data_IF_916672777264
#
_entry.id   IF_916672777264
#
_cell.length_a   1.000
_cell.length_b   1.000
_cell.length_c   1.000
_cell.angle_alpha   90.00
_cell.angle_beta   90.00
_cell.angle_gamma   90.00
#
_symmetry.space_group_name_H-M   'P 1'
#
loop_
_entity.id
_entity.type
_entity.pdbx_description
1 polymer ?
#
# COMPACT_ATOMS: atom_id res chain seq x y z
N UNK A 1 39.66 30.90 -17.22
CA UNK A 1 38.27 31.54 -16.48
C UNK A 1 37.67 30.39 -16.22
N UNK A 2 37.84 30.05 -14.90
CA UNK A 2 37.36 28.86 -14.25
C UNK A 2 35.75 29.43 -13.50
N UNK A 3 34.66 28.88 -14.07
CA UNK A 3 33.34 28.83 -13.81
C UNK A 3 32.81 28.55 -12.78
N UNK A 4 32.76 28.77 -11.31
CA UNK A 4 32.04 28.60 -10.05
C UNK A 4 31.01 28.36 -10.20
N UNK A 5 30.14 26.63 -10.21
CA UNK A 5 29.20 26.29 -10.24
C UNK A 5 29.13 26.36 -8.69
N UNK A 6 27.70 27.64 -8.49
CA UNK A 6 27.04 27.65 -7.26
C UNK A 6 26.25 26.86 -6.90
N UNK A 7 26.46 25.78 -5.85
CA UNK A 7 25.66 24.70 -4.99
C UNK A 7 24.86 25.68 -4.30
N UNK A 8 23.35 25.48 -5.42
CA UNK A 8 22.07 26.16 -4.68
C UNK A 8 21.70 25.21 -3.44
N UNK A 9 21.68 26.16 -1.96
CA UNK A 9 21.48 25.16 -1.22
C UNK A 9 19.77 24.81 -1.03
N UNK A 10 19.28 23.78 -1.02
CA UNK A 10 17.58 23.63 -1.30
C UNK A 10 17.21 23.56 -0.31
N UNK A 11 16.51 23.84 0.42
CA UNK A 11 15.63 24.55 1.65
C UNK A 11 15.63 23.12 2.57
N UNK A 12 15.93 22.82 3.41
CA UNK A 12 15.68 21.75 4.16
C UNK A 12 14.26 22.11 5.11
N UNK A 13 13.51 21.37 4.27
CA UNK A 13 11.86 20.93 4.64
C UNK A 13 12.17 20.51 5.97
N UNK A 14 11.26 21.27 6.75
CA UNK A 14 11.47 20.23 8.25
C UNK A 14 10.11 18.97 8.33
N UNK A 15 10.95 17.63 8.71
CA UNK A 15 10.46 16.86 8.76
C UNK A 15 9.30 16.86 9.80
N UNK A 16 8.40 16.22 9.33
CA UNK A 16 6.94 15.97 10.31
C UNK A 16 7.65 14.95 11.70
N UNK A 17 7.60 15.27 12.74
CA UNK A 17 7.84 15.85 14.08
C UNK A 17 7.77 14.07 14.47
N UNK A 18 6.98 12.95 13.54
CA UNK A 18 6.85 12.00 13.41
C UNK A 18 8.26 11.13 12.67
N UNK A 19 8.50 11.57 12.06
CA UNK A 19 9.54 11.14 10.80
C UNK A 19 10.55 11.26 11.74
N UNK A 20 10.80 12.16 12.21
CA UNK A 20 12.45 12.32 12.97
C UNK A 20 12.66 11.52 14.28
N UNK A 21 11.34 11.29 14.60
CA UNK A 21 11.96 10.02 15.41
C UNK A 21 12.16 8.77 15.26
N UNK A 22 11.61 8.75 13.72
CA UNK A 22 11.83 7.15 13.27
C UNK A 22 13.27 7.13 12.70
N UNK A 23 13.94 8.09 12.49
CA UNK A 23 15.07 8.86 11.50
C UNK A 23 15.79 8.95 12.32
N UNK A 24 16.30 9.04 13.42
CA UNK A 24 17.08 9.25 14.57
C UNK A 24 17.88 7.85 14.43
N UNK A 25 19.49 7.89 14.30
CA UNK A 25 20.08 6.53 14.03
C UNK A 25 19.92 5.84 12.85
N UNK A 26 19.61 6.30 11.87
CA UNK A 26 20.01 5.93 10.20
C UNK A 26 21.15 6.53 10.07
N UNK A 27 22.22 5.88 10.00
CA UNK A 27 23.43 6.17 9.47
C UNK A 27 23.71 6.51 8.00
N UNK A 28 22.79 6.77 7.72
CA UNK A 28 22.52 7.54 5.92
C UNK A 28 21.56 8.30 5.62
N UNK A 29 22.22 8.87 4.15
CA UNK A 29 21.21 10.02 3.85
C UNK A 29 19.62 9.92 3.62
N UNK A 30 19.16 10.67 3.46
CA UNK A 30 17.70 10.54 3.54
C UNK A 30 17.17 10.33 3.01
N UNK A 31 17.49 11.07 1.50
CA UNK A 31 17.47 10.58 0.39
C UNK A 31 17.85 9.06 -0.47
N UNK A 32 18.77 8.57 0.07
CA UNK A 32 19.18 7.36 -0.02
C UNK A 32 18.34 6.41 0.79
N UNK A 33 17.57 6.51 1.51
CA UNK A 33 16.82 5.68 2.11
C UNK A 33 15.63 5.96 1.69
N UNK A 34 14.94 6.98 1.60
CA UNK A 34 13.79 6.83 1.20
C UNK A 34 13.67 6.22 -0.65
N UNK A 35 14.60 6.70 -1.28
CA UNK A 35 15.16 5.80 -2.87
C UNK A 35 15.17 4.66 -2.55
N UNK A 36 15.64 3.88 -1.70
CA UNK A 36 15.59 2.59 -1.17
C UNK A 36 14.05 1.93 -1.03
N UNK A 37 13.35 2.78 -0.25
CA UNK A 37 12.32 1.92 0.51
C UNK A 37 11.36 2.68 -0.95
N UNK A 38 11.33 3.42 -1.86
CA UNK A 38 10.49 3.84 -3.02
C UNK A 38 10.85 2.03 -3.96
N UNK A 39 11.68 2.37 -4.27
CA UNK A 39 12.32 0.96 -5.02
C UNK A 39 11.74 0.07 -4.74
N UNK A 40 11.72 -0.42 -3.63
CA UNK A 40 11.21 -1.26 -2.46
C UNK A 40 9.70 -2.11 -3.46
N UNK A 41 8.90 -1.11 -2.65
CA UNK A 41 7.73 -1.61 -2.53
C UNK A 41 6.81 -0.66 -3.87
N UNK A 42 7.43 -0.10 -4.84
CA UNK A 42 7.44 0.00 -6.14
C UNK A 42 7.23 -0.49 -7.34
N UNK A 43 8.77 -1.07 -7.17
CA UNK A 43 9.30 -1.96 -8.50
C UNK A 43 9.27 -4.18 -7.75
N UNK A 44 9.42 -4.26 -9.03
CA UNK A 44 9.55 -5.81 -8.94
C UNK A 44 10.87 -6.42 -8.64
N UNK A 45 11.35 -5.98 -7.49
CA UNK A 45 12.69 -5.95 -7.00
C UNK A 45 12.84 -6.53 -5.45
N UNK A 46 13.78 -7.34 -5.61
CA UNK A 46 14.56 -8.07 -3.98
C UNK A 46 15.39 -6.93 -3.26
N UNK A 47 15.25 -7.46 -2.58
CA UNK A 47 16.49 -6.49 -1.27
C UNK A 47 17.97 -6.59 -1.33
N UNK A 48 18.11 -7.85 -1.66
CA UNK A 48 19.68 -7.83 -2.53
C UNK A 48 19.56 -7.30 -4.12
N UNK A 49 18.38 -7.24 -5.25
CA UNK A 49 18.99 -6.17 -5.94
C UNK A 49 19.35 -4.91 -5.92
N UNK A 50 18.56 -4.49 -4.89
CA UNK A 50 18.56 -2.85 -4.22
C UNK A 50 19.69 -3.15 -3.75
N UNK A 51 20.51 -3.89 -3.17
CA UNK A 51 22.33 -3.93 -2.28
C UNK A 51 22.97 -3.35 -3.88
N UNK A 52 22.63 -4.28 -4.53
CA UNK A 52 23.39 -4.28 -6.33
C UNK A 52 23.10 -2.96 -6.41
N UNK A 53 22.25 -2.57 -6.64
CA UNK A 53 22.14 -1.19 -7.48
C UNK A 53 22.54 -0.12 -6.89
N UNK A 54 22.41 -0.16 -5.33
CA UNK A 54 23.56 0.86 -4.47
C UNK A 54 24.86 0.68 -4.25
N UNK A 55 25.23 -0.21 -4.78
CA UNK A 55 26.75 -0.64 -4.17
C UNK A 55 26.84 -0.20 -6.07
N UNK A 56 26.70 -0.12 -7.38
CA UNK A 56 26.87 0.25 -8.80
C UNK A 56 26.71 2.18 -8.25
N UNK A 57 26.20 2.73 -7.63
CA UNK A 57 26.08 4.29 -7.10
C UNK A 57 27.42 4.30 -6.49
N UNK A 58 28.33 3.43 -5.97
CA UNK A 58 28.87 3.61 -4.90
C UNK A 58 28.30 3.72 -2.91
N UNK A 59 27.27 3.43 -3.06
CA UNK A 59 26.76 3.58 -1.65
C UNK A 59 26.29 1.89 -1.03
N UNK A 60 27.27 1.77 -0.05
CA UNK A 60 27.31 0.43 0.34
C UNK A 60 26.02 0.25 1.14
N UNK A 61 25.30 -0.51 0.98
CA UNK A 61 23.64 -1.04 2.05
C UNK A 61 23.42 -2.14 1.90
N UNK A 62 23.76 -2.55 3.04
CA UNK A 62 23.44 -4.53 3.05
C UNK A 62 21.64 -4.11 3.57
N UNK A 63 20.91 -5.49 2.59
CA UNK A 63 19.99 -5.92 2.37
C UNK A 63 18.90 -5.73 3.92
N UNK A 64 19.86 -6.26 4.95
CA UNK A 64 18.73 -6.04 5.92
C UNK A 64 18.50 -4.19 6.56
N UNK A 65 19.64 -3.55 6.20
CA UNK A 65 19.36 -2.34 6.36
C UNK A 65 17.96 -1.69 5.41
N UNK A 66 18.45 -1.76 4.47
CA UNK A 66 16.92 -1.57 3.79
C UNK A 66 15.91 -2.08 4.27
N UNK A 67 15.51 -3.25 4.61
CA UNK A 67 14.43 -4.29 5.26
C UNK A 67 14.06 -3.58 6.39
N UNK A 68 14.90 -2.91 7.76
CA UNK A 68 14.82 -1.93 8.46
C UNK A 68 14.31 -0.86 8.27
N UNK A 69 14.71 -0.03 7.21
CA UNK A 69 13.96 1.59 6.97
C UNK A 69 13.06 0.62 6.34
N UNK A 70 12.27 0.10 5.79
CA UNK A 70 10.84 -0.55 4.85
C UNK A 70 10.24 -0.38 6.08
N UNK A 71 10.27 -1.59 7.17
CA UNK A 71 9.49 -1.65 8.14
C UNK A 71 9.06 -0.36 9.12
N UNK A 72 10.55 0.07 9.55
CA UNK A 72 9.85 1.45 10.20
C UNK A 72 9.42 2.54 9.88
N UNK A 73 9.54 3.03 8.66
CA UNK A 73 8.99 4.21 7.71
C UNK A 73 7.81 3.91 7.02
N UNK A 74 7.24 2.66 6.42
CA UNK A 74 6.05 2.24 5.83
C UNK A 74 4.87 2.27 6.64
N UNK A 75 4.83 2.78 8.11
CA UNK A 75 3.51 2.74 9.29
C UNK A 75 3.33 4.20 9.21
N UNK A 76 4.51 4.95 8.93
CA UNK A 76 4.47 6.59 8.86
C UNK A 76 3.85 6.92 7.55
N UNK A 77 4.10 6.41 6.66
CA UNK A 77 3.89 6.26 5.10
C UNK A 77 2.35 6.44 4.87
N UNK A 78 1.94 4.53 5.72
CA UNK A 78 0.21 4.54 5.44
C UNK A 78 -0.58 5.42 6.13
N UNK A 79 0.11 6.08 7.44
CA UNK A 79 -0.82 7.46 8.34
C UNK A 79 -0.62 8.62 7.37
N UNK A 80 0.03 9.32 7.17
CA UNK A 80 0.32 10.05 5.88
C UNK A 80 -0.71 9.98 4.78
N UNK A 81 -1.01 9.08 4.25
CA UNK A 81 -1.33 8.53 2.93
C UNK A 81 -2.76 8.87 3.26
N UNK A 82 -3.51 7.98 4.36
CA UNK A 82 -4.80 7.75 4.34
C UNK A 82 -5.38 9.40 4.82
N UNK A 83 -4.37 10.22 5.07
CA UNK A 83 -5.30 11.61 5.16
C UNK A 83 -5.14 12.41 4.27
N UNK A 84 -4.40 12.02 3.22
CA UNK A 84 -4.63 12.83 1.75
C UNK A 84 -5.18 11.67 0.46
N UNK A 85 -5.76 10.85 0.99
CA UNK A 85 -6.11 9.81 -0.24
C UNK A 85 -7.71 10.15 -0.83
N UNK A 86 -7.47 10.00 -1.61
CA UNK A 86 -8.99 10.50 -2.66
C UNK A 86 -10.13 9.95 -2.16
N UNK A 87 -11.06 10.58 -2.04
CA UNK A 87 -12.05 9.56 -2.07
C UNK A 87 -12.47 8.51 -2.90
N UNK A 88 -13.21 7.51 -2.55
CA UNK A 88 -13.33 6.77 -3.46
C UNK A 88 -15.35 6.61 -3.74
N UNK A 89 -15.42 5.95 -5.05
CA UNK A 89 -17.08 5.29 -5.54
C UNK A 89 -17.65 4.74 -4.46
N UNK A 90 -18.87 4.95 -4.47
CA UNK A 90 -19.76 4.56 -3.65
C UNK A 90 -20.00 3.10 -4.09
N UNK A 91 -19.15 2.45 -5.15
CA UNK A 91 -19.88 1.07 -5.78
C UNK A 91 -18.61 0.45 -5.99
N UNK A 92 -18.40 -0.79 -4.32
CA UNK A 92 -17.50 -1.30 -5.02
C UNK A 92 -17.15 -2.70 -4.90
N UNK A 93 -15.97 -3.18 -5.74
CA UNK A 93 -15.75 -4.71 -5.76
C UNK A 93 -14.75 -5.01 -5.20
N UNK A 94 -15.08 -6.29 -4.46
CA UNK A 94 -14.40 -7.07 -3.57
C UNK A 94 -14.28 -8.50 -3.79
N UNK A 95 -12.65 -8.79 -3.78
CA UNK A 95 -11.99 -10.33 -4.30
C UNK A 95 -10.98 -10.37 -2.97
N UNK A 96 -10.40 -11.54 -2.88
CA UNK A 96 -9.57 -11.84 -2.42
C UNK A 96 -8.51 -12.86 -2.79
N UNK A 97 -6.92 -12.14 -2.57
CA UNK A 97 -5.96 -13.12 -3.76
C UNK A 97 -4.68 -13.82 -2.16
N UNK A 98 -4.25 -14.64 -2.91
CA UNK A 98 -3.40 -15.51 -1.96
C UNK A 98 -1.68 -14.88 -2.36
N UNK A 99 -1.38 -15.03 -0.42
CA UNK A 99 0.45 -14.31 -0.37
C UNK A 99 0.87 -15.21 0.40
N UNK A 100 1.97 -16.11 0.12
CA UNK A 100 2.92 -16.98 1.34
C UNK A 100 3.44 -16.06 2.39
N UNK A 101 3.13 -16.41 3.32
CA UNK A 101 3.95 -16.03 4.77
C UNK A 101 4.31 -17.19 5.38
N UNK A 102 5.43 -17.21 5.81
CA UNK A 102 5.73 -18.60 6.64
C UNK A 102 6.08 -19.71 5.77
N UNK A 103 5.65 -19.97 4.44
CA UNK A 103 6.13 -21.11 3.97
C UNK A 103 3.65 -21.65 3.92
N UNK A 104 3.34 -20.43 4.48
CA UNK A 104 1.60 -20.66 4.55
C UNK A 104 0.49 -19.94 3.73
N UNK A 105 0.13 -20.14 3.08
CA UNK A 105 -1.33 -19.24 2.18
C UNK A 105 -1.86 -18.65 3.56
N UNK A 106 -1.94 -16.90 2.82
CA UNK A 106 -2.80 -16.05 3.84
C UNK A 106 -3.33 -15.49 2.88
N UNK A 107 -4.23 -14.74 3.09
CA UNK A 107 -5.59 -14.07 2.19
C UNK A 107 -5.35 -12.31 2.48
N UNK A 108 -5.01 -11.75 1.28
CA UNK A 108 -5.26 -10.09 0.58
C UNK A 108 -6.53 -9.83 0.43
N UNK A 109 -7.26 -9.62 1.24
CA UNK A 109 -8.50 -8.98 1.05
C UNK A 109 -8.55 -7.24 0.34
N UNK A 110 -9.56 -7.27 -0.86
CA UNK A 110 -9.03 -6.04 -1.50
C UNK A 110 -10.34 -5.47 -1.93
N UNK A 111 -10.56 -4.14 -2.37
CA UNK A 111 -11.56 -3.78 -3.11
C UNK A 111 -11.10 -2.68 -3.69
N UNK A 112 -12.11 -2.87 -4.73
CA UNK A 112 -11.68 -1.11 -6.20
C UNK A 112 -13.21 -0.60 -6.20
N UNK A 113 -13.46 0.38 -6.36
CA UNK A 113 -14.78 1.09 -7.12
C UNK A 113 -15.03 1.05 -8.44
N UNK A 114 -15.83 1.44 -9.21
CA UNK A 114 -16.07 1.51 -10.61
C UNK A 114 -15.14 2.07 -11.51
N UNK A 115 -14.52 2.82 -10.81
CA UNK A 115 -13.15 3.83 -11.71
C UNK A 115 -11.97 2.74 -11.51
N UNK A 116 -12.07 1.73 -10.78
CA UNK A 116 -10.86 1.00 -10.78
C UNK A 116 -9.85 1.41 -9.63
N UNK A 117 -10.39 2.60 -8.84
CA UNK A 117 -9.48 2.97 -7.60
C UNK A 117 -9.30 2.22 -6.49
N UNK A 118 -8.40 2.24 -5.67
CA UNK A 118 -8.24 0.73 -4.69
C UNK A 118 -9.35 1.93 -3.37
N UNK A 119 -10.31 1.04 -2.99
CA UNK A 119 -10.76 1.32 -1.92
C UNK A 119 -10.12 1.41 -0.72
N UNK A 120 -9.70 -0.62 -0.06
CA UNK A 120 -9.06 -0.57 0.73
C UNK A 120 -8.20 -2.21 0.11
N UNK A 121 -7.60 -2.80 1.42
CA UNK A 121 -7.10 -4.03 1.84
C UNK A 121 -6.65 -4.25 2.64
N UNK A 122 -6.80 -5.69 3.04
CA UNK A 122 -6.38 -6.09 4.62
C UNK A 122 -5.48 -7.92 4.12
N UNK A 123 -4.72 -7.96 4.91
CA UNK A 123 -3.89 -9.32 4.84
C UNK A 123 -4.73 -10.48 5.96
N UNK A 124 -5.46 -11.05 5.94
CA UNK A 124 -6.17 -11.60 7.21
C UNK A 124 -5.23 -13.16 7.01
N UNK A 125 -5.05 -14.29 8.25
CA UNK A 125 -4.42 -15.07 7.96
C UNK A 125 -5.02 -16.20 8.16
N UNK A 126 -6.71 -15.98 7.58
CA UNK A 126 -7.79 -17.19 7.83
C UNK A 126 -8.70 -16.74 6.46
N UNK A 127 -9.39 -17.42 5.65
CA UNK A 127 -10.38 -16.70 5.19
C UNK A 127 -11.87 -17.55 5.69
N UNK A 128 -12.70 -16.55 6.50
CA UNK A 128 -13.62 -17.22 7.09
C UNK A 128 -14.52 -16.02 7.09
N UNK A 129 -15.76 -15.82 7.99
CA UNK A 129 -16.41 -14.79 7.83
C UNK A 129 -16.17 -13.59 8.52
N UNK A 130 -15.95 -14.27 9.54
CA UNK A 130 -14.75 -12.97 10.64
C UNK A 130 -13.74 -11.98 10.46
N UNK A 131 -12.86 -12.88 9.48
CA UNK A 131 -11.81 -11.88 8.40
C UNK A 131 -12.71 -11.37 7.31
N UNK A 132 -13.81 -11.75 7.00
CA UNK A 132 -14.74 -10.70 5.67
C UNK A 132 -14.54 -9.76 6.65
N UNK A 133 -15.89 -9.92 7.52
CA UNK A 133 -16.37 -8.94 8.63
C UNK A 133 -15.41 -8.32 8.84
N UNK A 134 -14.12 -8.15 9.82
CA UNK A 134 -12.95 -7.34 9.61
C UNK A 134 -13.06 -5.97 8.31
N UNK A 135 -12.44 -7.06 7.36
CA UNK A 135 -12.11 -6.34 6.01
C UNK A 135 -12.94 -5.33 5.64
N UNK A 136 -14.48 -5.65 5.90
CA UNK A 136 -15.67 -4.54 5.42
C UNK A 136 -16.09 -3.38 6.52
N UNK A 137 -15.42 -3.66 7.57
CA UNK A 137 -15.92 -2.76 8.86
C UNK A 137 -14.83 -1.95 8.80
N UNK A 138 -13.67 -2.52 8.61
CA UNK A 138 -12.40 -1.65 8.13
C UNK A 138 -12.35 -0.92 6.71
N UNK A 139 -12.71 -1.25 6.08
CA UNK A 139 -12.86 -0.64 4.79
C UNK A 139 -14.09 0.58 4.63
N UNK A 140 -14.74 0.44 5.31
CA UNK A 140 -16.14 1.06 5.72
C UNK A 140 -16.00 2.34 6.93
N UNK A 141 -15.24 2.06 7.94
CA UNK A 141 -14.79 3.44 8.49
C UNK A 141 -13.76 4.22 7.75
N UNK A 142 -13.13 3.56 6.67
CA UNK A 142 -11.94 4.64 6.52
C UNK A 142 -12.59 5.06 5.42
N UNK A 143 -13.63 4.41 4.42
CA UNK A 143 -13.65 4.98 3.33
C UNK A 143 -15.45 5.64 2.97
N UNK A 144 -16.33 5.62 4.23
CA UNK A 144 -17.32 5.71 4.40
C UNK A 144 -18.33 4.46 3.55
N UNK A 145 -19.56 4.74 3.76
CA UNK A 145 -20.84 3.82 3.63
C UNK A 145 -20.82 3.45 1.92
N UNK A 146 -20.43 2.38 1.50
CA UNK A 146 -21.06 2.36 -0.07
C UNK A 146 -22.30 1.93 -0.54
N UNK A 147 -23.06 2.28 -1.34
CA UNK A 147 -24.89 1.75 -1.88
C UNK A 147 -24.26 0.52 -2.31
N UNK A 148 -23.20 0.34 -2.97
CA UNK A 148 -23.46 -1.39 -3.70
C UNK A 148 -22.17 -1.96 -3.10
N UNK A 149 -21.80 -3.22 -2.94
CA UNK A 149 -20.99 -3.70 -2.91
C UNK A 149 -21.06 -5.27 -3.88
N UNK A 150 -20.40 -5.74 -4.44
CA UNK A 150 -20.05 -6.88 -5.71
C UNK A 150 -19.59 -7.99 -4.82
N UNK A 151 -19.17 -8.78 -5.10
CA UNK A 151 -18.58 -10.08 -4.49
C UNK A 151 -18.63 -10.97 -5.42
N UNK A 152 -17.65 -12.19 -5.18
CA UNK A 152 -17.67 -13.48 -5.85
C UNK A 152 -18.88 -14.27 -5.30
N UNK A 153 -18.87 -15.76 -5.55
CA UNK A 153 -20.34 -16.49 -5.13
C UNK A 153 -19.37 -17.25 -4.09
N UNK A 154 -18.45 -16.25 -3.16
CA UNK A 154 -17.97 -16.63 -1.56
C UNK A 154 -18.79 -16.71 -0.86
N UNK A 155 -18.73 -17.72 0.31
CA UNK A 155 -19.77 -18.03 0.90
C UNK A 155 -19.58 -17.08 2.08
N UNK A 156 -17.98 -16.40 2.57
CA UNK A 156 -18.26 -15.95 3.73
C UNK A 156 -18.11 -14.50 3.45
N UNK A 157 -17.67 -13.58 1.94
CA UNK A 157 -17.40 -12.90 2.28
C UNK A 157 -19.74 -12.70 2.28
N UNK A 158 -20.30 -13.37 1.54
CA UNK A 158 -21.49 -12.98 1.49
C UNK A 158 -22.09 -12.98 3.38
N UNK A 159 -22.00 -13.90 3.75
CA UNK A 159 -22.33 -13.93 5.06
C UNK A 159 -22.05 -12.83 5.79
N UNK A 160 -20.65 -12.29 5.47
CA UNK A 160 -20.06 -11.40 6.80
C UNK A 160 -21.35 -10.40 6.15
N UNK A 161 -21.43 -9.70 5.01
CA UNK A 161 -22.12 -8.43 4.05
C UNK A 161 -23.68 -8.84 5.02
N UNK A 162 -24.49 -9.98 4.79
CA UNK A 162 -25.21 -10.37 5.54
C UNK A 162 -25.56 -9.80 7.08
N UNK A 163 -24.89 -10.37 7.82
CA UNK A 163 -24.53 -9.93 9.47
C UNK A 163 -24.32 -8.44 9.53
N UNK A 164 -23.22 -7.55 8.72
CA UNK A 164 -23.56 -6.51 8.91
C UNK A 164 -24.54 -5.61 8.52
N UNK A 165 -25.38 -6.26 7.47
CA UNK A 165 -26.80 -5.48 7.21
C UNK A 165 -27.79 -5.88 7.99
N UNK A 166 -27.49 -6.58 8.87
CA UNK A 166 -28.77 -6.45 9.91
C UNK A 166 -28.62 -5.98 11.04
N UNK A 167 -27.20 -5.11 11.32
CA UNK A 167 -26.82 -4.44 11.85
C UNK A 167 -27.64 -3.43 11.66
N UNK A 168 -27.69 -2.58 10.65
CA UNK A 168 -27.96 -1.39 9.38
C UNK A 168 -29.51 -0.96 9.48
N UNK A 169 -29.67 0.26 9.74
CA UNK A 169 -31.10 0.70 9.29
C UNK A 169 -31.00 0.90 7.93
N UNK A 170 -29.90 1.21 6.78
CA UNK A 170 -29.70 1.10 5.39
C UNK A 170 -29.19 0.31 4.94
N UNK A 171 -29.38 -0.96 4.86
CA UNK A 171 -28.96 -2.19 3.87
C UNK A 171 -27.78 -1.66 2.81
N UNK A 172 -26.43 -2.12 2.86
CA UNK A 172 -25.71 -2.27 1.49
C UNK A 172 -26.27 -3.24 0.31
N UNK A 173 -26.84 -2.41 -0.59
CA UNK A 173 -26.90 -3.75 -1.66
C UNK A 173 -25.82 -4.41 -2.07
N UNK A 174 -26.00 -5.77 -1.92
CA UNK A 174 -24.81 -6.68 -1.96
C UNK A 174 -25.40 -7.16 -3.94
N UNK A 175 -23.90 -7.59 -4.53
CA UNK A 175 -24.68 -8.27 -5.65
C UNK A 175 -23.75 -9.37 -5.80
N UNK A 176 -23.36 -10.70 -5.87
CA UNK A 176 -22.77 -11.58 -6.67
C UNK A 176 -22.64 -12.12 -7.86
N UNK A 177 -21.45 -11.78 -8.32
CA UNK A 177 -21.24 -11.94 -10.06
C UNK A 177 -19.62 -12.20 -10.39
N UNK A 178 -19.43 -13.16 -10.80
CA UNK A 178 -18.13 -13.67 -11.24
C UNK A 178 -17.09 -12.66 -12.09
N UNK A 179 -17.78 -12.21 -13.28
CA UNK A 179 -17.16 -11.36 -14.37
C UNK A 179 -17.43 -9.74 -14.02
N UNK A 180 -17.96 -9.74 -13.23
CA UNK A 180 -16.98 -7.60 -12.77
C UNK A 180 -15.95 -7.98 -11.94
N UNK A 181 -15.80 -8.56 -11.17
CA UNK A 181 -13.97 -9.04 -10.86
C UNK A 181 -13.32 -8.36 -11.12
N UNK A 182 -12.90 -9.03 -12.74
CA UNK A 182 -11.95 -8.75 -13.54
C UNK A 182 -10.79 -7.19 -13.01
N UNK A 183 -11.57 -6.36 -13.04
CA UNK A 183 -10.37 -5.03 -12.67
C UNK A 183 -10.10 -5.23 -11.33
N UNK A 184 -10.80 -5.99 -9.92
CA UNK A 184 -9.86 -6.21 -9.40
C UNK A 184 -8.89 -7.76 -9.10
N UNK A 185 -8.53 -8.35 -10.50
CA UNK A 185 -7.97 -9.32 -10.42
C UNK A 185 -6.43 -8.73 -10.99
N UNK A 186 -7.10 -7.39 -11.75
CA UNK A 186 -5.57 -7.00 -12.52
C UNK A 186 -4.91 -6.26 -11.70
N UNK A 187 -5.84 -5.82 -10.35
CA UNK A 187 -5.18 -5.19 -9.46
C UNK A 187 -3.83 -5.76 -8.62
N UNK A 188 -4.89 -7.52 -8.20
CA UNK A 188 -4.05 -8.49 -7.98
C UNK A 188 -2.85 -8.85 -8.52
N UNK A 189 -2.83 -9.02 -10.16
CA UNK A 189 -1.49 -9.48 -10.90
C UNK A 189 -0.54 -8.16 -10.63
N UNK A 190 -1.01 -6.79 -10.46
CA UNK A 190 0.06 -5.58 -10.26
C UNK A 190 0.74 -5.87 -9.02
N UNK A 191 -0.07 -6.43 -7.85
CA UNK A 191 0.77 -6.41 -6.51
C UNK A 191 1.30 -8.00 -6.16
N UNK A 192 1.19 -8.76 -7.14
CA UNK A 192 1.80 -10.43 -7.20
C UNK A 192 3.06 -10.34 -8.09
N UNK A 193 3.19 -8.75 -8.93
CA UNK A 193 4.44 -9.08 -9.80
C UNK A 193 5.36 -8.28 -8.96
N UNK A 194 5.09 -7.65 -8.38
CA UNK A 194 6.06 -6.91 -6.95
C UNK A 194 6.43 -7.84 -5.80
N UNK A 195 5.77 -8.46 -5.65
CA UNK A 195 6.18 -9.66 -4.52
C UNK A 195 6.67 -10.41 -4.72
N UNK A 196 6.46 -10.88 -6.59
CA UNK A 196 7.26 -11.74 -6.99
C UNK A 196 8.83 -12.22 -6.39
N UNK A 197 9.40 -11.27 -6.65
CA UNK A 197 11.06 -11.26 -6.02
C UNK A 197 11.39 -11.36 -4.75
N UNK A 198 10.49 -11.01 -4.04
CA UNK A 198 10.72 -11.44 -2.22
C UNK A 198 10.25 -12.55 -2.04
N UNK A 199 10.19 -13.57 -2.41
CA UNK A 199 10.02 -14.95 -2.71
C UNK A 199 8.90 -15.44 -1.41
N UNK A 200 8.27 -14.52 -1.15
CA UNK A 200 7.42 -14.57 0.45
C UNK A 200 7.95 -14.42 1.26
N UNK A 201 7.20 -13.83 2.35
CA UNK A 201 7.61 -13.24 3.60
C UNK A 201 7.71 -14.06 5.09
N UNK A 202 8.68 -13.77 5.55
CA UNK A 202 9.26 -14.40 6.72
C UNK A 202 8.03 -14.46 7.84
N UNK A 203 7.67 -13.41 7.99
CA UNK A 203 6.94 -12.86 8.99
C UNK A 203 5.72 -12.22 8.45
N UNK A 204 4.50 -12.18 9.41
CA UNK A 204 3.04 -11.46 9.04
C UNK A 204 2.71 -9.68 9.52
N UNK A 205 3.68 -9.62 10.41
CA UNK A 205 3.72 -8.53 10.98
C UNK A 205 4.32 -7.22 10.03
N UNK A 206 5.62 -8.28 9.42
CA UNK A 206 6.58 -7.36 8.29
C UNK A 206 5.70 -8.16 6.92
N UNK A 207 4.65 -8.79 6.38
CA UNK A 207 4.05 -9.15 5.25
C UNK A 207 2.70 -7.77 4.82
N UNK A 208 2.38 -7.82 6.36
CA UNK A 208 1.21 -6.20 6.75
C UNK A 208 2.16 -5.50 6.32
N UNK A 209 2.81 -4.60 6.64
CA UNK A 209 3.65 -3.79 6.44
C UNK A 209 3.89 -3.30 5.23
N UNK A 210 5.00 -4.48 4.60
CA UNK A 210 5.22 -4.20 3.43
C UNK A 210 3.81 -4.14 1.82
N UNK A 211 3.27 -4.90 2.31
CA UNK A 211 1.80 -4.94 1.61
C UNK A 211 1.05 -3.66 1.39
N UNK A 212 1.53 -3.09 2.79
CA UNK A 212 0.72 -1.02 3.14
C UNK A 212 1.23 -0.60 1.96
N UNK A 213 2.43 -0.75 2.39
CA UNK A 213 3.80 0.66 1.14
C UNK A 213 3.49 0.24 -0.72
N UNK A 214 3.53 -1.10 -0.42
CA UNK A 214 3.33 -1.74 -2.17
C UNK A 214 1.73 -0.94 -2.45
N UNK A 215 0.56 -1.32 -1.49
CA UNK A 215 -0.50 -0.85 -1.97
C UNK A 215 -0.69 0.83 -2.04
N UNK A 216 -0.07 1.47 -1.33
CA UNK A 216 0.41 2.78 -1.19
C UNK A 216 0.96 3.42 -2.51
N UNK A 217 2.45 2.70 -2.75
CA UNK A 217 2.88 3.29 -3.87
C UNK A 217 1.82 2.83 -5.24
N UNK A 218 0.96 1.65 -5.56
CA UNK A 218 0.12 1.29 -6.46
C UNK A 218 -0.58 2.56 -6.66
N UNK A 219 -1.14 2.91 -5.59
CA UNK A 219 -2.63 3.33 -5.39
C UNK A 219 -1.90 5.11 -6.03
N UNK A 220 -1.06 5.60 -5.79
CA UNK A 220 -0.55 6.96 -6.04
C UNK A 220 0.21 6.95 -7.49
N UNK A 221 0.50 5.69 -8.08
CA UNK A 221 0.21 5.58 -9.49
C UNK A 221 -1.24 5.70 -10.34
N UNK A 222 -1.77 4.80 -9.80
CA UNK A 222 -3.50 5.21 -10.40
C UNK A 222 -3.67 6.26 -10.42
N UNK A 223 -3.65 7.18 -9.56
CA UNK A 223 -3.62 8.60 -9.50
C UNK A 223 -3.37 9.79 -8.46
N UNK A 224 -3.06 10.89 -8.93
CA UNK A 224 -2.62 11.94 -7.69
C UNK A 224 -3.33 11.65 -6.46
N UNK A 225 -2.78 11.77 -5.51
CA UNK A 225 -3.07 11.92 -3.88
C UNK A 225 -4.27 13.52 -4.31
N UNK A 226 -4.86 13.52 -3.10
CA UNK A 226 -5.79 14.99 -3.14
C UNK A 226 -4.51 15.99 -2.61
N UNK A 227 -4.27 16.87 -3.69
CA UNK A 227 -3.22 18.01 -3.31
C UNK A 227 -3.69 19.18 -4.09
N UNK A 228 -2.88 20.34 -3.63
CA UNK A 228 -3.09 21.90 -4.30
C UNK A 228 -3.18 21.89 -5.69
N UNK A 229 -3.43 20.83 -6.25
CA UNK A 229 -3.19 21.61 -7.98
C UNK A 229 -2.13 21.34 -9.03
N UNK A 230 -1.08 21.21 -8.39
CA UNK A 230 0.12 20.87 -8.56
C UNK A 230 0.48 19.68 -9.32
N UNK A 231 0.90 19.28 -10.81
CA UNK A 231 1.00 18.22 -11.21
C UNK A 231 2.66 17.55 -10.70
N UNK A 232 2.74 16.67 -9.91
CA UNK A 232 3.32 16.07 -9.56
C UNK A 232 3.79 14.39 -10.03
N UNK A 233 4.56 14.35 -9.77
CA UNK A 233 5.39 12.94 -10.55
C UNK A 233 5.11 11.56 -9.23
N UNK A 234 4.17 10.22 -9.24
CA UNK A 234 4.11 9.45 -8.52
C UNK A 234 5.43 9.40 -7.68
N UNK A 235 6.60 9.78 -8.01
CA UNK A 235 8.04 10.11 -7.19
C UNK A 235 8.04 10.61 -6.20
N UNK A 236 7.70 11.85 -6.57
CA UNK A 236 7.85 13.68 -5.73
C UNK A 236 6.86 13.20 -4.92
N UNK A 237 5.01 12.55 -5.36
CA UNK A 237 3.67 12.34 -4.13
C UNK A 237 4.45 11.35 -2.86
N UNK A 238 4.66 10.15 -3.40
CA UNK A 238 5.79 9.21 -2.36
C UNK A 238 6.44 9.75 -1.65
N UNK A 239 7.47 10.75 -2.03
CA UNK A 239 8.40 11.16 -1.12
C UNK A 239 7.99 12.61 0.04
N UNK A 240 6.37 13.21 -0.60
CA UNK A 240 5.85 13.72 -0.03
C UNK A 240 4.91 13.59 1.27
N UNK A 241 5.14 12.24 1.47
CA UNK A 241 4.50 11.45 2.27
C UNK A 241 5.36 12.03 3.97
N UNK A 242 6.68 11.87 4.02
CA UNK A 242 7.71 12.21 4.68
C UNK A 242 8.09 13.67 4.92
N UNK A 243 7.70 14.40 3.57
CA UNK A 243 8.44 15.84 3.68
C UNK A 243 7.08 17.05 4.33
#
# INVERSE_FOLDING_TARGET
MTSMMTKTKTPCKTLPAGIGKVLKRLHYPLDVILLCVRWYVGYSLSLRNLEEMMAERGVEVDHSSVHRWVIKLLPAFEKAFRKRKRPVGKSWRVDETYVKVKGHWKYLYRAVDKAGNTVDFLLRAHRDKAAARRYFEKAIEQNGEPKTITVDRSGANLAALEALNAERLTPIKVRQNKYLNNVVEQDHRAIKRIIKPMMGFKDFRCARIILSGIEIAHMIRKGPMCDDGVASTAAEQFYSLVM
#
